data_IF_197378088994
#
_entry.id   IF_197378088994
#
_cell.length_a   1.000
_cell.length_b   1.000
_cell.length_c   1.000
_cell.angle_alpha   90.00
_cell.angle_beta   90.00
_cell.angle_gamma   90.00
#
_symmetry.space_group_name_H-M   'P 1'
#
loop_
_entity.id
_entity.type
_entity.pdbx_description
1 polymer ?
#
# COMPACT_ATOMS: atom_id res chain seq x y z
N UNK A 1 50.86 30.25 18.70
CA UNK A 1 51.02 30.20 17.44
C UNK A 1 50.80 29.16 17.00
N UNK A 2 49.55 29.48 15.80
CA UNK A 2 48.04 28.44 15.38
C UNK A 2 49.28 27.45 14.38
N UNK A 3 49.67 28.02 13.97
CA UNK A 3 51.00 27.01 13.03
C UNK A 3 52.39 26.26 13.54
N UNK A 4 52.58 24.89 13.86
CA UNK A 4 53.61 24.75 13.81
C UNK A 4 53.72 23.07 13.41
N UNK A 5 55.22 22.83 13.49
CA UNK A 5 55.35 21.60 12.83
C UNK A 5 55.41 19.94 13.66
N UNK A 6 55.34 18.90 13.27
CA UNK A 6 55.73 18.44 14.36
C UNK A 6 57.23 17.47 14.09
N UNK A 7 57.71 16.60 15.40
CA UNK A 7 58.91 16.10 14.90
C UNK A 7 58.84 14.61 13.71
N UNK A 8 57.39 14.46 13.27
CA UNK A 8 57.21 13.09 12.97
C UNK A 8 56.80 13.53 11.46
N UNK A 9 56.18 14.50 11.29
CA UNK A 9 55.99 14.92 10.16
C UNK A 9 56.56 16.14 9.29
N UNK A 10 56.57 15.78 7.88
CA UNK A 10 56.93 17.33 6.82
C UNK A 10 56.42 18.58 6.59
N UNK A 11 54.96 17.95 7.34
CA UNK A 11 54.14 18.99 6.78
C UNK A 11 53.70 19.92 8.18
N UNK A 12 53.06 21.31 7.44
CA UNK A 12 52.62 22.22 8.65
C UNK A 12 51.37 21.67 9.41
N UNK A 13 51.43 21.81 10.82
CA UNK A 13 49.95 21.57 11.59
C UNK A 13 49.27 22.72 11.90
N UNK A 14 47.76 22.83 11.90
CA UNK A 14 47.36 24.00 12.71
C UNK A 14 47.00 23.70 13.66
N UNK A 15 46.61 24.38 14.85
CA UNK A 15 46.01 24.39 16.13
C UNK A 15 44.79 25.49 16.33
N UNK A 16 43.71 25.29 15.42
CA UNK A 16 42.93 26.14 15.85
C UNK A 16 41.84 26.21 16.88
N UNK A 17 41.38 27.09 18.02
CA UNK A 17 40.58 27.24 19.03
C UNK A 17 39.11 27.97 18.90
N UNK A 18 38.48 26.74 18.79
CA UNK A 18 37.12 27.67 18.43
C UNK A 18 35.89 27.13 19.77
N UNK A 19 35.55 27.91 20.20
CA UNK A 19 34.60 27.91 21.29
C UNK A 19 34.82 26.83 22.51
N UNK A 20 36.42 26.62 22.81
CA UNK A 20 36.99 26.36 23.89
C UNK A 20 37.34 24.65 23.46
N UNK A 21 36.96 24.60 22.40
CA UNK A 21 37.12 23.04 21.55
C UNK A 21 39.07 22.90 20.82
N UNK A 22 40.00 22.50 20.63
CA UNK A 22 40.72 23.06 20.18
C UNK A 22 40.83 21.72 19.25
N UNK A 23 41.01 22.03 18.10
CA UNK A 23 41.12 20.85 16.72
C UNK A 23 42.57 21.10 16.48
N UNK A 24 43.12 19.74 16.03
CA UNK A 24 44.48 20.13 15.70
C UNK A 24 44.40 18.97 14.18
N UNK A 25 44.74 19.75 13.19
CA UNK A 25 44.74 18.91 11.64
C UNK A 25 46.41 18.83 11.07
N UNK A 26 46.60 18.19 10.58
CA UNK A 26 47.53 18.08 9.36
C UNK A 26 47.17 19.29 8.44
N UNK A 27 48.24 20.16 7.87
CA UNK A 27 47.76 21.28 6.63
C UNK A 27 48.08 20.34 5.19
N UNK A 28 48.89 19.55 5.19
CA UNK A 28 49.18 18.38 4.15
C UNK A 28 50.12 18.82 2.99
N UNK A 29 50.66 20.41 3.52
CA UNK A 29 51.32 21.24 2.62
C UNK A 29 53.19 21.46 3.40
N UNK A 30 54.22 21.24 2.76
CA UNK A 30 55.42 21.80 3.81
C UNK A 30 55.57 22.89 3.64
N UNK A 31 54.86 23.65 2.58
CA UNK A 31 55.11 25.11 2.42
C UNK A 31 54.20 25.89 3.86
N UNK A 32 54.82 26.68 4.31
CA UNK A 32 54.34 27.88 5.17
C UNK A 32 52.97 28.85 4.67
N UNK A 33 53.36 28.91 3.29
CA UNK A 33 52.30 30.11 2.86
C UNK A 33 51.19 29.42 2.42
N UNK A 34 50.97 28.15 2.13
CA UNK A 34 49.90 27.14 1.72
C UNK A 34 49.21 26.93 3.14
N UNK A 35 50.19 26.79 4.58
CA UNK A 35 49.73 26.37 5.75
C UNK A 35 48.75 27.49 6.07
N UNK A 36 49.19 28.44 5.78
CA UNK A 36 48.97 29.96 6.23
C UNK A 36 47.32 30.12 5.45
N UNK A 37 47.17 29.99 3.89
CA UNK A 37 46.10 29.82 3.22
C UNK A 37 45.04 28.82 3.88
N UNK A 38 45.53 27.58 3.86
CA UNK A 38 44.63 26.46 4.71
C UNK A 38 44.09 27.03 5.98
N UNK A 39 45.05 27.51 7.01
CA UNK A 39 44.21 27.72 8.45
C UNK A 39 43.22 28.94 8.07
N UNK A 40 43.54 29.95 7.68
CA UNK A 40 42.85 31.16 7.20
C UNK A 40 41.21 30.67 6.56
N UNK A 41 41.39 29.53 5.57
CA UNK A 41 40.07 29.20 4.81
C UNK A 41 39.41 27.90 6.10
N UNK A 42 39.99 27.27 6.93
CA UNK A 42 39.63 26.37 8.28
C UNK A 42 39.49 27.21 9.08
N UNK A 43 39.92 28.82 9.73
CA UNK A 43 39.22 29.00 10.48
C UNK A 43 37.72 29.90 10.23
N UNK A 44 37.50 30.27 8.77
CA UNK A 44 36.29 30.91 7.99
C UNK A 44 34.96 29.86 8.06
N UNK A 45 35.61 28.22 8.04
CA UNK A 45 35.07 27.52 7.61
C UNK A 45 33.94 27.34 9.08
N UNK A 46 34.99 27.33 9.83
CA UNK A 46 34.62 26.55 11.59
C UNK A 46 34.45 27.85 12.08
N UNK A 47 33.92 28.70 11.54
CA UNK A 47 33.53 30.38 12.18
C UNK A 47 32.16 30.58 11.58
N UNK A 48 32.22 30.29 10.16
CA UNK A 48 30.78 30.28 9.78
C UNK A 48 29.39 29.35 10.19
N UNK A 49 30.44 28.03 10.65
CA UNK A 49 29.80 27.06 11.35
C UNK A 49 28.72 27.50 12.40
N UNK A 50 29.66 28.04 13.05
CA UNK A 50 29.50 28.53 14.36
C UNK A 50 28.41 29.80 14.64
N UNK A 51 28.83 30.88 13.95
CA UNK A 51 27.87 32.12 13.50
C UNK A 51 26.52 31.60 12.74
N UNK A 52 26.27 30.87 11.67
CA UNK A 52 25.09 30.78 10.70
C UNK A 52 24.50 29.42 11.48
N UNK A 53 24.99 28.62 12.04
CA UNK A 53 24.36 27.38 12.66
C UNK A 53 24.63 26.10 11.47
N UNK A 54 25.41 26.51 10.42
CA UNK A 54 25.97 25.38 9.71
C UNK A 54 26.23 24.15 10.07
N UNK A 55 25.11 23.15 9.95
CA UNK A 55 25.10 21.95 10.33
C UNK A 55 26.59 21.10 9.46
N UNK A 56 26.96 20.40 10.18
CA UNK A 56 27.82 19.37 9.60
C UNK A 56 27.87 18.43 8.28
N UNK A 57 28.35 18.97 7.67
CA UNK A 57 28.34 18.04 6.51
C UNK A 57 28.44 16.65 6.53
N UNK A 58 27.29 16.06 6.07
CA UNK A 58 26.79 14.49 6.15
C UNK A 58 27.04 13.32 5.11
N UNK A 59 27.53 12.49 5.26
CA UNK A 59 27.81 11.94 3.72
C UNK A 59 26.07 11.08 3.72
N UNK A 60 25.76 10.13 2.30
CA UNK A 60 24.91 9.47 2.49
C UNK A 60 24.87 8.28 2.93
N UNK A 61 26.32 7.58 3.23
CA UNK A 61 26.83 6.63 3.80
C UNK A 61 26.60 6.33 4.97
N UNK A 62 26.58 7.58 6.03
CA UNK A 62 26.36 7.73 7.43
C UNK A 62 25.27 7.64 7.10
N UNK A 63 24.13 8.53 6.47
CA UNK A 63 22.46 8.22 6.63
C UNK A 63 22.37 7.18 6.80
N UNK A 64 22.68 6.31 5.66
CA UNK A 64 22.39 4.62 5.75
C UNK A 64 22.37 3.63 6.77
N UNK A 65 23.81 4.13 7.22
CA UNK A 65 24.05 3.10 8.48
C UNK A 65 23.12 3.61 9.76
N UNK A 66 23.31 4.64 9.65
CA UNK A 66 22.15 4.84 10.73
C UNK A 66 20.77 4.90 10.47
N UNK A 67 20.31 4.86 9.54
CA UNK A 67 18.82 4.42 8.96
C UNK A 67 18.82 3.01 9.62
N UNK A 68 19.80 2.13 9.09
CA UNK A 68 19.71 0.53 9.21
C UNK A 68 19.70 0.18 10.78
N UNK A 69 20.59 1.22 11.67
CA UNK A 69 20.74 1.00 12.71
C UNK A 69 19.29 1.27 13.50
N UNK A 70 18.95 2.43 13.31
CA UNK A 70 17.46 2.56 13.87
C UNK A 70 16.44 1.75 13.67
N UNK A 71 16.46 1.07 11.91
CA UNK A 71 15.19 0.50 11.95
C UNK A 71 15.71 -1.39 12.27
N UNK A 72 16.67 -1.66 12.62
CA UNK A 72 17.07 -2.98 12.69
C UNK A 72 15.68 -3.72 12.88
N UNK A 73 14.54 -3.83 13.87
CA UNK A 73 13.47 -4.23 14.40
C UNK A 73 12.44 -3.85 13.34
N UNK A 74 12.58 -3.33 12.16
CA UNK A 74 11.48 -3.22 11.00
C UNK A 74 11.43 -4.53 10.31
N UNK A 75 9.57 -5.04 10.21
CA UNK A 75 9.45 -6.06 9.29
C UNK A 75 9.92 -5.98 7.70
N UNK A 76 10.22 -4.62 7.57
CA UNK A 76 10.54 -4.58 5.40
C UNK A 76 11.67 -4.09 6.00
N UNK A 77 12.87 -4.39 6.77
CA UNK A 77 14.62 -3.82 7.15
C UNK A 77 15.41 -4.41 5.94
N UNK A 78 15.20 -5.76 5.39
CA UNK A 78 15.39 -6.59 4.15
C UNK A 78 15.13 -5.84 2.77
N UNK A 79 13.61 -5.75 2.84
CA UNK A 79 13.11 -4.83 1.55
C UNK A 79 14.02 -3.81 1.37
N UNK A 80 13.96 -3.00 2.47
CA UNK A 80 15.08 -1.45 2.08
C UNK A 80 16.41 -1.66 1.98
N UNK A 81 17.32 -2.23 2.59
CA UNK A 81 18.20 -3.22 2.08
C UNK A 81 18.65 -3.22 1.03
N UNK A 82 17.41 -4.40 -0.06
CA UNK A 82 17.38 -4.69 -1.05
C UNK A 82 17.47 -3.03 -2.24
N UNK A 83 16.67 -2.31 -1.76
CA UNK A 83 16.71 -0.65 -2.84
C UNK A 83 17.92 -0.01 -2.24
N UNK A 84 18.41 0.17 -0.98
CA UNK A 84 19.27 0.61 -0.95
C UNK A 84 20.78 0.14 -1.57
N UNK A 85 20.71 -1.14 -1.51
CA UNK A 85 21.90 -1.76 -2.77
C UNK A 85 22.12 -1.38 -3.90
N UNK A 86 20.94 -1.01 -4.36
CA UNK A 86 21.05 -0.02 -5.27
C UNK A 86 21.04 1.52 -5.78
N UNK A 87 20.41 2.37 -4.65
CA UNK A 87 21.08 3.51 -4.42
C UNK A 87 22.80 3.37 -3.77
N UNK A 88 23.38 2.95 -3.29
CA UNK A 88 24.75 2.82 -2.55
C UNK A 88 25.48 2.99 -3.84
N UNK A 89 25.72 2.37 -4.80
CA UNK A 89 27.05 2.66 -5.91
C UNK A 89 26.63 3.84 -6.75
N UNK A 90 25.27 4.64 -6.76
CA UNK A 90 25.08 6.14 -7.09
C UNK A 90 25.13 7.18 -6.40
N UNK A 91 24.85 7.04 -4.90
CA UNK A 91 25.38 7.83 -3.80
C UNK A 91 26.37 8.03 -2.61
N UNK A 92 27.12 6.89 -3.27
CA UNK A 92 28.22 6.85 -2.59
C UNK A 92 29.21 8.29 -2.32
N UNK A 93 29.68 8.33 -1.08
CA UNK A 93 30.43 9.35 -0.80
C UNK A 93 29.70 10.83 -1.08
N UNK A 94 28.42 11.01 -1.33
CA UNK A 94 27.85 12.25 -1.56
C UNK A 94 27.45 12.41 -0.61
N UNK A 95 27.58 14.07 0.14
CA UNK A 95 26.87 14.62 0.60
C UNK A 95 25.35 14.91 0.92
N UNK A 96 24.62 14.75 1.32
CA UNK A 96 23.38 14.74 1.66
C UNK A 96 23.29 15.96 0.77
N UNK A 97 23.44 17.22 0.94
CA UNK A 97 23.16 18.69 0.67
C UNK A 97 23.01 18.37 -1.06
N UNK A 98 24.17 17.61 -1.47
CA UNK A 98 24.13 17.56 -3.08
C UNK A 98 23.23 16.61 -3.54
N UNK A 99 22.10 15.78 -3.18
CA UNK A 99 20.97 15.01 -3.26
C UNK A 99 20.12 15.72 -3.53
N UNK A 100 19.82 16.16 -5.02
CA UNK A 100 18.86 17.84 -5.29
C UNK A 100 18.09 17.09 -6.21
N UNK A 101 17.15 17.02 -6.26
CA UNK A 101 15.86 16.78 -6.99
C UNK A 101 16.52 16.52 -8.30
N UNK A 102 17.70 16.87 -9.28
CA UNK A 102 17.77 17.11 -10.45
C UNK A 102 18.29 15.06 -10.25
N UNK A 103 19.53 15.22 -9.52
CA UNK A 103 19.71 14.02 -9.22
C UNK A 103 18.46 13.00 -8.68
N UNK A 104 17.93 13.20 -8.17
CA UNK A 104 16.53 12.21 -7.94
C UNK A 104 15.86 11.95 -9.41
N UNK A 105 15.68 12.97 -9.86
CA UNK A 105 15.29 13.17 -11.67
C UNK A 105 15.53 12.29 -12.74
N UNK A 106 17.20 12.30 -12.47
CA UNK A 106 18.45 11.57 -13.55
C UNK A 106 18.25 10.35 -13.03
N UNK A 107 18.07 9.67 -11.81
CA UNK A 107 18.30 8.23 -11.29
C UNK A 107 16.63 7.71 -11.95
N UNK A 108 15.59 7.92 -11.97
CA UNK A 108 14.12 7.73 -12.28
C UNK A 108 14.51 7.87 -14.17
N UNK A 109 14.80 8.79 -14.87
CA UNK A 109 14.65 8.09 -16.07
C UNK A 109 15.55 6.99 -16.65
N UNK A 110 17.00 6.83 -15.50
CA UNK A 110 17.54 5.80 -15.88
C UNK A 110 17.19 4.25 -15.54
N UNK A 111 16.22 4.72 -14.63
CA UNK A 111 15.47 2.80 -13.93
C UNK A 111 14.54 2.99 -15.19
N UNK A 112 13.96 3.84 -16.16
CA UNK A 112 12.87 3.87 -16.99
C UNK A 112 13.64 3.71 -18.00
N UNK A 113 14.85 3.90 -18.61
CA UNK A 113 15.47 3.08 -19.91
C UNK A 113 16.07 1.76 -19.24
N UNK A 114 16.34 1.43 -17.90
CA UNK A 114 16.57 -0.18 -17.53
C UNK A 114 14.97 -0.93 -18.01
N UNK A 115 14.21 -0.30 -18.51
CA UNK A 115 13.08 -1.54 -18.49
C UNK A 115 12.03 -1.66 -16.92
N UNK A 116 12.52 -1.29 -16.21
CA UNK A 116 11.90 -1.16 -14.35
C UNK A 116 10.87 -0.57 -13.91
N UNK A 117 9.54 -1.55 -13.64
CA UNK A 117 8.50 -0.64 -13.19
C UNK A 117 8.50 0.73 -12.80
N UNK A 118 7.66 1.18 -12.70
CA UNK A 118 7.37 2.64 -11.97
C UNK A 118 7.24 1.91 -10.64
N UNK A 119 6.00 1.12 -10.38
CA UNK A 119 6.13 0.61 -8.69
C UNK A 119 7.31 0.21 -7.93
N UNK A 120 8.50 -0.52 -8.99
CA UNK A 120 10.26 -0.47 -8.57
C UNK A 120 10.76 0.44 -7.99
N UNK A 121 10.60 1.35 -9.06
CA UNK A 121 11.23 2.87 -8.93
C UNK A 121 10.48 3.65 -7.84
N UNK A 122 9.15 3.62 -7.71
CA UNK A 122 8.57 4.18 -6.36
C UNK A 122 9.16 3.67 -5.37
N UNK A 123 9.51 2.32 -5.53
CA UNK A 123 9.79 1.51 -3.55
C UNK A 123 10.88 2.06 -3.08
N UNK A 124 11.70 2.03 -4.30
CA UNK A 124 13.38 2.76 -4.04
C UNK A 124 13.21 4.09 -3.85
N UNK A 125 12.73 5.23 -4.65
CA UNK A 125 12.55 6.74 -4.20
C UNK A 125 11.72 7.15 -2.79
N UNK A 126 11.42 5.99 -2.29
CA UNK A 126 9.90 5.65 -0.74
C UNK A 126 11.24 5.76 0.01
N UNK A 127 11.93 4.54 -0.02
CA UNK A 127 13.38 4.69 0.75
C UNK A 127 14.14 5.85 0.88
N UNK A 128 14.73 6.14 0.06
CA UNK A 128 15.60 7.25 0.04
C UNK A 128 14.73 8.15 0.33
N UNK A 129 13.57 8.71 0.51
CA UNK A 129 13.02 10.05 0.86
C UNK A 129 12.95 9.35 2.36
N UNK A 130 12.68 8.35 3.03
CA UNK A 130 12.78 7.77 4.43
C UNK A 130 13.52 8.48 5.27
N UNK A 131 14.87 8.37 3.96
CA UNK A 131 16.26 8.59 5.11
C UNK A 131 16.65 10.12 4.66
N UNK A 132 16.27 10.63 4.19
CA UNK A 132 15.88 12.48 3.82
C UNK A 132 15.23 12.75 4.88
N UNK A 133 14.22 12.56 4.74
CA UNK A 133 13.13 12.79 6.04
C UNK A 133 13.78 12.38 7.38
N UNK A 134 14.59 11.51 7.89
CA UNK A 134 14.74 11.35 9.10
C UNK A 134 16.29 12.40 9.28
N UNK A 135 17.25 12.29 8.21
CA UNK A 135 18.20 13.03 8.34
C UNK A 135 17.79 14.86 8.48
N UNK A 136 16.75 15.14 7.79
CA UNK A 136 16.42 16.59 8.03
C UNK A 136 15.73 16.64 8.99
N UNK A 137 14.25 15.40 9.72
CA UNK A 137 13.35 16.27 10.78
C UNK A 137 13.77 15.66 12.19
N UNK A 138 14.56 14.64 12.20
CA UNK A 138 15.22 13.76 13.16
C UNK A 138 16.55 14.02 13.84
N UNK A 139 17.41 13.89 12.93
CA UNK A 139 18.81 13.53 12.93
C UNK A 139 19.04 15.25 12.62
N UNK A 140 18.63 16.54 12.69
CA UNK A 140 18.82 17.59 12.14
C UNK A 140 20.57 17.54 10.76
N UNK A 141 20.29 16.74 9.93
CA UNK A 141 22.06 16.82 8.99
C UNK A 141 21.41 17.79 7.97
N UNK A 142 19.95 18.02 7.61
CA UNK A 142 19.37 18.42 6.45
C UNK A 142 18.81 19.71 7.05
N UNK A 143 18.73 21.00 6.04
CA UNK A 143 17.52 21.57 6.54
C UNK A 143 16.16 21.06 5.70
N UNK A 144 16.24 21.03 4.70
CA UNK A 144 15.06 20.76 3.91
C UNK A 144 15.41 19.57 2.99
N UNK A 145 14.19 18.62 2.99
CA UNK A 145 14.20 17.53 2.21
C UNK A 145 14.10 17.50 0.82
N UNK A 146 14.65 17.50 -0.09
CA UNK A 146 14.38 17.92 -1.38
C UNK A 146 13.06 17.28 -2.18
N UNK A 147 12.08 17.97 -2.63
CA UNK A 147 10.89 17.60 -3.61
C UNK A 147 10.95 17.13 -4.79
N UNK A 148 10.58 15.69 -4.68
CA UNK A 148 10.43 15.15 -6.26
C UNK A 148 9.25 14.08 -6.05
N UNK A 149 8.33 14.21 -7.35
CA UNK A 149 7.75 13.77 -7.38
C UNK A 149 7.41 11.97 -7.31
N UNK A 150 6.78 11.51 -7.51
CA UNK A 150 6.65 9.40 -7.63
C UNK A 150 6.29 9.04 -9.13
N UNK A 151 6.61 8.11 -9.39
CA UNK A 151 5.91 7.99 -11.11
C UNK A 151 4.55 7.47 -10.71
N UNK A 152 3.52 8.07 -11.91
CA UNK A 152 2.27 7.66 -11.92
C UNK A 152 2.40 5.89 -11.95
N UNK A 153 1.52 5.09 -11.00
CA UNK A 153 1.67 3.76 -11.53
C UNK A 153 0.51 3.60 -11.96
N UNK A 154 0.23 2.39 -12.90
CA UNK A 154 -1.59 2.47 -13.78
C UNK A 154 -2.06 1.55 -12.37
N UNK A 155 -3.41 1.67 -12.61
CA UNK A 155 -4.12 1.10 -11.47
C UNK A 155 -3.84 -0.57 -12.58
N UNK A 156 -3.77 -1.15 -11.25
CA UNK A 156 -3.30 -3.22 -11.78
C UNK A 156 -4.92 -3.03 -11.73
N UNK A 157 -4.99 -3.82 -12.65
CA UNK A 157 -6.06 -5.11 -13.37
C UNK A 157 -6.08 -5.63 -12.36
N UNK A 158 -7.49 -6.21 -11.84
CA UNK A 158 -7.69 -7.15 -11.12
C UNK A 158 -8.58 -8.44 -12.15
N UNK A 159 -7.56 -8.94 -11.95
CA UNK A 159 -7.70 -10.85 -12.51
C UNK A 159 -7.97 -11.68 -11.35
N UNK A 160 -9.15 -12.13 -11.72
CA UNK A 160 -10.09 -13.42 -11.20
C UNK A 160 -10.19 -14.30 -12.35
N UNK A 161 -10.72 -15.69 -11.39
CA UNK A 161 -11.27 -16.59 -12.15
C UNK A 161 -12.15 -16.92 -12.35
N UNK A 162 -13.25 -17.31 -13.70
CA UNK A 162 -14.03 -17.86 -13.70
C UNK A 162 -14.71 -19.40 -13.05
N UNK A 163 -15.75 -19.81 -12.41
CA UNK A 163 -15.89 -20.79 -11.99
C UNK A 163 -15.27 -22.01 -12.44
N UNK A 164 -15.21 -21.94 -13.82
CA UNK A 164 -14.35 -23.18 -15.18
C UNK A 164 -13.22 -23.36 -14.94
N UNK A 165 -12.59 -22.18 -14.63
CA UNK A 165 -11.28 -21.82 -14.41
C UNK A 165 -10.59 -22.50 -13.45
N UNK A 166 -11.15 -21.76 -12.24
CA UNK A 166 -10.87 -22.45 -10.80
C UNK A 166 -11.12 -24.20 -10.81
N UNK A 167 -12.41 -24.56 -11.81
CA UNK A 167 -12.18 -26.25 -11.73
C UNK A 167 -10.92 -26.65 -12.42
N UNK A 168 -10.44 -26.44 -13.57
CA UNK A 168 -9.74 -26.79 -14.28
C UNK A 168 -8.10 -26.92 -13.05
N UNK A 169 -7.91 -25.68 -12.83
CA UNK A 169 -6.92 -25.24 -11.66
C UNK A 169 -6.59 -26.51 -10.49
N UNK A 170 -7.98 -25.99 -10.06
CA UNK A 170 -7.60 -27.11 -8.66
C UNK A 170 -7.72 -28.85 -8.87
N UNK A 171 -8.15 -29.22 -10.26
CA UNK A 171 -8.17 -30.46 -10.88
C UNK A 171 -6.54 -30.93 -11.47
N UNK A 172 -5.59 -29.76 -11.75
CA UNK A 172 -4.23 -29.99 -11.98
C UNK A 172 -3.04 -29.64 -10.72
N UNK A 173 -4.06 -29.25 -9.67
CA UNK A 173 -2.77 -28.96 -8.48
C UNK A 173 -2.52 -30.29 -7.48
N UNK A 174 -1.07 -30.55 -6.97
CA UNK A 174 -1.09 -31.20 -6.39
C UNK A 174 -2.05 -31.38 -4.93
N UNK A 175 -2.19 -32.84 -4.07
CA UNK A 175 -3.25 -32.27 -2.75
C UNK A 175 -2.86 -31.26 -2.05
N UNK A 176 -1.76 -30.86 -1.56
CA UNK A 176 -1.52 -29.35 -0.38
C UNK A 176 -1.72 -28.26 -1.28
N UNK A 177 -1.15 -27.96 -2.04
CA UNK A 177 -1.83 -27.09 -2.83
C UNK A 177 -3.46 -27.14 -3.10
N UNK A 178 -4.11 -28.21 -3.65
CA UNK A 178 -5.67 -28.08 -4.17
C UNK A 178 -6.38 -27.65 -2.68
N UNK A 179 -5.96 -28.07 -1.45
CA UNK A 179 -6.44 -27.77 0.01
C UNK A 179 -6.65 -26.73 -0.17
N UNK A 180 -4.95 -26.15 0.05
CA UNK A 180 -5.11 -24.48 -0.04
C UNK A 180 -6.03 -23.85 -0.63
N UNK A 181 -5.94 -23.86 -1.84
CA UNK A 181 -6.30 -23.03 -2.30
C UNK A 181 -7.99 -23.34 -2.93
N UNK A 182 -8.68 -24.57 -2.79
CA UNK A 182 -10.16 -24.33 -2.11
C UNK A 182 -10.46 -23.51 -0.71
N UNK A 183 -9.42 -23.85 0.39
CA UNK A 183 -9.70 -22.71 1.46
C UNK A 183 -9.69 -21.22 1.40
N UNK A 184 -8.44 -21.24 0.20
CA UNK A 184 -8.31 -19.44 0.07
C UNK A 184 -9.62 -19.33 -1.03
N UNK A 185 -9.93 -20.28 -1.99
CA UNK A 185 -11.13 -19.61 -2.85
C UNK A 185 -12.45 -19.52 -1.82
N UNK A 186 -12.67 -20.37 -0.71
CA UNK A 186 -13.74 -20.47 0.13
C UNK A 186 -13.85 -19.15 1.04
N UNK A 187 -13.06 -19.03 1.57
CA UNK A 187 -12.30 -17.60 3.00
C UNK A 187 -11.83 -16.73 2.18
N UNK A 188 -11.30 -16.30 1.27
CA UNK A 188 -10.67 -14.91 0.97
C UNK A 188 -9.16 -15.31 1.79
N UNK A 189 -8.77 -15.78 2.21
CA UNK A 189 -7.93 -15.44 3.45
C UNK A 189 -6.21 -14.88 3.02
N UNK A 190 -5.93 -14.44 3.29
CA UNK A 190 -4.13 -13.80 3.33
C UNK A 190 -3.52 -15.15 2.43
N UNK A 191 -2.62 -15.51 1.77
CA UNK A 191 -1.70 -16.85 1.78
C UNK A 191 -1.26 -16.74 3.42
N UNK A 192 -0.54 -16.06 3.53
CA UNK A 192 -0.10 -16.03 5.26
C UNK A 192 -0.30 -16.85 6.50
N UNK A 193 -1.80 -16.18 6.16
CA UNK A 193 -2.93 -16.86 7.28
C UNK A 193 -3.05 -18.19 6.77
N UNK A 194 -3.78 -18.67 5.57
CA UNK A 194 -3.46 -20.07 4.93
C UNK A 194 -2.60 -20.65 5.38
N UNK A 195 -1.02 -20.61 5.26
CA UNK A 195 0.15 -21.44 5.31
C UNK A 195 0.53 -21.18 6.12
N UNK A 196 0.09 -20.68 7.68
CA UNK A 196 0.06 -20.99 9.14
C UNK A 196 -1.20 -20.97 9.52
N UNK A 197 -2.39 -21.67 9.33
CA UNK A 197 -3.49 -21.97 10.07
C UNK A 197 -3.22 -23.23 10.58
N UNK A 198 -3.33 -22.86 12.37
CA UNK A 198 -2.97 -23.62 13.50
C UNK A 198 -4.28 -24.48 13.81
N UNK A 199 -4.61 -25.67 14.42
CA UNK A 199 -5.57 -26.44 14.71
C UNK A 199 -6.43 -25.62 16.12
N UNK A 200 -5.25 -24.94 16.76
CA UNK A 200 -5.85 -24.31 18.03
C UNK A 200 -6.77 -22.53 17.17
N UNK A 201 -6.48 -22.49 16.32
CA UNK A 201 -6.95 -21.19 15.74
C UNK A 201 -8.30 -21.69 14.85
N UNK A 202 -8.68 -22.75 14.51
CA UNK A 202 -10.26 -23.33 14.01
C UNK A 202 -10.99 -23.89 15.31
N UNK A 203 -11.97 -23.21 14.89
CA UNK A 203 -13.38 -23.52 15.67
C UNK A 203 -14.91 -24.03 15.14
N UNK A 204 -14.57 -25.31 15.13
CA UNK A 204 -15.36 -26.13 13.73
C UNK A 204 -16.96 -26.01 14.73
N UNK A 205 -17.40 -25.87 15.86
CA UNK A 205 -18.36 -25.78 16.12
C UNK A 205 -19.03 -24.67 16.05
N UNK A 206 -18.87 -23.37 15.52
CA UNK A 206 -18.73 -21.96 15.73
C UNK A 206 -18.33 -21.99 13.91
N UNK A 207 -18.08 -22.96 13.22
CA UNK A 207 -17.83 -22.62 12.32
C UNK A 207 -17.05 -21.28 11.73
N UNK A 208 -15.78 -21.28 12.56
CA UNK A 208 -15.12 -19.89 12.15
C UNK A 208 -13.24 -20.39 12.74
N UNK A 209 -12.63 -19.60 11.82
CA UNK A 209 -11.52 -19.28 12.16
C UNK A 209 -10.79 -18.16 12.55
N UNK A 210 -9.65 -17.86 13.28
CA UNK A 210 -9.29 -16.97 13.73
C UNK A 210 -7.88 -16.47 13.53
N UNK A 211 -7.84 -15.43 12.76
CA UNK A 211 -6.56 -14.72 11.92
C UNK A 211 -5.68 -13.92 13.36
N UNK A 212 -4.88 -14.47 14.01
CA UNK A 212 -4.38 -13.07 15.12
C UNK A 212 -3.75 -11.56 14.28
N UNK A 213 -3.86 -10.94 15.60
CA UNK A 213 -3.46 -9.50 15.32
C UNK A 213 -2.15 -9.07 14.75
N UNK A 214 -1.14 -9.52 15.23
CA UNK A 214 0.11 -9.99 14.96
C UNK A 214 0.59 -10.13 13.31
N UNK A 215 -0.03 -11.11 12.60
CA UNK A 215 -0.44 -11.55 11.64
C UNK A 215 -1.45 -11.13 10.10
N UNK A 216 -2.37 -10.24 10.59
CA UNK A 216 -3.17 -9.04 10.18
C UNK A 216 -2.59 -8.32 10.07
N UNK A 217 -2.31 -6.79 8.98
CA UNK A 217 -1.91 -6.04 8.78
C UNK A 217 -2.33 -4.92 9.15
N UNK A 218 -3.62 -5.06 9.81
CA UNK A 218 -4.40 -4.25 10.52
C UNK A 218 -4.18 -4.23 12.33
N UNK A 219 -3.18 -5.19 12.80
CA UNK A 219 -3.51 -5.46 14.16
C UNK A 219 -4.89 -5.40 15.16
N UNK A 220 -5.56 -5.96 14.25
CA UNK A 220 -6.95 -6.45 14.90
C UNK A 220 -7.29 -7.80 14.78
N UNK A 221 -7.69 -8.69 15.69
CA UNK A 221 -7.91 -10.20 15.44
C UNK A 221 -9.32 -10.37 14.57
N UNK A 222 -9.40 -10.78 13.42
CA UNK A 222 -10.51 -11.03 12.52
C UNK A 222 -11.42 -12.21 12.73
N UNK A 223 -12.74 -12.42 13.03
CA UNK A 223 -13.01 -13.89 13.11
C UNK A 223 -13.70 -13.75 11.15
N UNK A 224 -13.14 -14.95 11.20
CA UNK A 224 -13.53 -15.31 9.49
C UNK A 224 -14.31 -16.08 9.66
N UNK A 225 -15.67 -16.16 9.22
CA UNK A 225 -16.86 -17.24 8.83
C UNK A 225 -16.56 -18.29 8.12
N UNK A 226 -16.52 -19.61 8.26
CA UNK A 226 -16.12 -20.74 7.48
C UNK A 226 -17.43 -21.27 6.72
N UNK A 227 -17.55 -20.98 5.31
CA UNK A 227 -18.77 -21.40 4.85
C UNK A 227 -18.69 -23.12 4.34
N UNK A 228 -19.86 -23.38 3.98
CA UNK A 228 -19.65 -25.06 4.22
C UNK A 228 -18.44 -25.59 3.04
N UNK A 229 -17.84 -25.37 1.99
CA UNK A 229 -16.74 -25.51 1.43
C UNK A 229 -15.49 -25.39 2.02
N UNK A 230 -15.19 -24.18 2.91
CA UNK A 230 -14.01 -24.03 3.84
C UNK A 230 -13.88 -25.56 4.61
N UNK A 231 -15.22 -25.73 5.15
CA UNK A 231 -15.70 -26.42 6.68
C UNK A 231 -15.08 -27.94 6.04
N UNK A 232 -15.46 -28.47 4.81
CA UNK A 232 -15.40 -29.45 4.68
C UNK A 232 -13.74 -30.03 3.93
N UNK A 233 -13.01 -28.77 3.39
CA UNK A 233 -11.47 -28.82 3.19
C UNK A 233 -10.70 -29.02 4.38
N UNK A 234 -11.38 -28.38 6.05
CA UNK A 234 -10.71 -28.62 7.07
C UNK A 234 -10.82 -29.76 7.74
N UNK A 235 -12.22 -30.51 7.37
CA UNK A 235 -12.56 -32.17 7.68
C UNK A 235 -11.99 -32.93 6.69
N UNK A 236 -11.72 -32.62 5.52
CA UNK A 236 -10.27 -33.79 5.01
C UNK A 236 -8.69 -33.62 5.55
N UNK A 237 -8.65 -32.46 6.11
CA UNK A 237 -7.28 -32.64 6.54
C UNK A 237 -6.98 -32.92 7.92
N UNK A 238 -8.18 -33.32 8.68
CA UNK A 238 -7.72 -34.00 10.32
C UNK A 238 -7.51 -34.79 10.14
N UNK A 239 -6.64 -35.22 11.76
CA UNK A 239 -5.23 -36.66 11.34
C UNK A 239 -4.24 -36.26 10.47
N UNK A 240 -4.41 -35.27 9.39
CA UNK A 240 -2.76 -35.23 8.92
C UNK A 240 -1.97 -34.97 9.62
N UNK A 241 -2.01 -33.75 10.41
CA UNK A 241 -0.89 -33.04 11.49
C UNK A 241 -1.32 -32.83 12.81
N UNK A 242 -0.89 -33.09 13.60
CA UNK A 242 -1.44 -32.60 15.00
C UNK A 242 -1.38 -31.11 15.18
N UNK A 243 -0.89 -30.17 14.72
CA UNK A 243 -0.42 -28.48 15.10
C UNK A 243 -1.46 -27.29 13.95
N UNK A 244 -0.97 -27.91 12.49
CA UNK A 244 -1.24 -26.99 11.27
C UNK A 244 -2.33 -27.78 10.59
N UNK A 245 -3.11 -26.95 9.99
CA UNK A 245 -4.14 -27.53 9.08
C UNK A 245 -3.66 -27.81 7.69
N UNK A 246 -2.58 -26.77 7.24
CA UNK A 246 -2.00 -27.33 5.79
C UNK A 246 -0.38 -27.67 6.19
N UNK A 247 -0.06 -28.62 5.92
CA UNK A 247 1.26 -29.02 5.76
C UNK A 247 1.83 -29.58 4.64
N UNK A 248 2.88 -30.01 4.56
CA UNK A 248 3.99 -30.42 3.25
C UNK A 248 4.83 -31.19 3.69
N UNK A 249 4.48 -32.87 3.27
CA UNK A 249 5.49 -33.82 4.04
C UNK A 249 5.96 -33.54 5.61
N UNK A 250 4.77 -33.77 6.28
CA UNK A 250 4.67 -33.48 7.85
C UNK A 250 5.09 -31.92 8.36
N UNK A 251 5.44 -30.91 7.43
CA UNK A 251 5.85 -29.85 7.81
C UNK A 251 5.26 -28.60 7.37
N UNK A 252 5.14 -27.46 8.08
CA UNK A 252 5.00 -26.07 8.03
C UNK A 252 4.91 -25.56 6.21
N UNK A 253 4.12 -24.51 6.10
CA UNK A 253 4.10 -24.50 4.71
C UNK A 253 4.82 -23.08 4.77
N UNK A 254 6.22 -23.13 4.85
CA UNK A 254 6.91 -21.76 4.95
C UNK A 254 7.68 -21.15 3.51
N UNK A 255 7.79 -21.91 2.41
CA UNK A 255 8.15 -21.21 1.46
C UNK A 255 6.99 -20.66 0.58
N UNK A 256 7.20 -20.02 -0.65
CA UNK A 256 6.10 -19.23 -1.28
C UNK A 256 5.23 -19.70 -2.14
N UNK A 257 4.14 -20.22 -2.02
CA UNK A 257 3.40 -20.94 -2.46
C UNK A 257 3.42 -20.67 -4.11
N UNK A 258 3.43 -19.85 -4.85
CA UNK A 258 3.27 -19.84 -6.22
C UNK A 258 4.98 -20.37 -6.54
N UNK A 259 4.76 -21.61 -6.56
CA UNK A 259 6.06 -22.20 -6.42
C UNK A 259 6.16 -23.27 -8.44
N UNK A 260 6.63 -23.70 -8.43
CA UNK A 260 7.45 -24.37 -9.49
C UNK A 260 6.05 -25.27 -10.27
N UNK A 261 5.62 -26.18 -9.22
CA UNK A 261 4.29 -26.45 -9.21
C UNK A 261 2.73 -25.86 -9.38
N UNK A 262 2.88 -24.29 -8.99
CA UNK A 262 1.89 -23.65 -9.24
C UNK A 262 1.89 -23.33 -10.53
N UNK A 263 2.64 -22.73 -11.00
CA UNK A 263 2.68 -22.36 -12.11
C UNK A 263 2.60 -23.51 -13.66
N UNK A 264 3.00 -24.79 -13.49
CA UNK A 264 2.74 -25.76 -14.29
C UNK A 264 1.50 -26.45 -14.56
N UNK A 265 0.96 -25.82 -13.30
CA UNK A 265 -0.60 -26.61 -13.13
C UNK A 265 -1.37 -25.50 -13.88
N UNK A 266 -0.84 -24.16 -13.74
CA UNK A 266 -1.96 -23.04 -14.81
C UNK A 266 -1.34 -23.47 -15.92
N UNK A 267 -0.46 -23.62 -16.34
CA UNK A 267 -0.23 -23.91 -17.68
C UNK A 267 -0.87 -25.03 -18.25
N UNK A 268 -1.00 -26.22 -17.61
CA UNK A 268 -1.98 -27.16 -17.49
C UNK A 268 -3.24 -26.95 -17.83
N UNK A 269 -4.04 -25.71 -16.91
CA UNK A 269 -4.98 -25.46 -16.73
C UNK A 269 -5.49 -24.30 -18.04
N UNK A 270 -4.54 -23.85 -18.62
CA UNK A 270 -4.83 -22.71 -19.43
C UNK A 270 -4.70 -20.77 -19.35
N UNK A 271 -4.18 -21.14 -17.75
CA UNK A 271 -4.61 -20.00 -17.01
C UNK A 271 -3.14 -19.10 -17.48
N UNK A 272 -3.14 -18.15 -17.84
CA UNK A 272 -2.17 -16.95 -17.89
C UNK A 272 -1.94 -15.74 -17.05
N UNK A 273 -1.34 -14.78 -16.45
CA UNK A 273 -1.34 -13.75 -15.71
C UNK A 273 -1.88 -13.90 -14.24
N UNK A 274 -1.51 -15.37 -13.88
CA UNK A 274 -2.45 -15.51 -12.27
C UNK A 274 -1.64 -15.93 -11.06
N UNK A 275 -1.13 -15.27 -9.92
CA UNK A 275 -0.44 -15.57 -9.21
C UNK A 275 -1.45 -15.89 -8.00
N UNK A 276 -1.09 -17.12 -6.58
CA UNK A 276 -2.18 -17.46 -5.21
C UNK A 276 -2.80 -15.98 -5.02
N UNK A 277 -2.06 -15.10 -5.25
CA UNK A 277 -2.79 -14.00 -4.50
C UNK A 277 -4.09 -13.33 -5.12
N UNK A 278 -4.12 -13.59 -6.47
CA UNK A 278 -5.17 -13.66 -7.04
C UNK A 278 -6.41 -14.24 -6.49
N UNK A 279 -6.04 -15.28 -6.05
CA UNK A 279 -7.47 -16.29 -5.10
C UNK A 279 -8.53 -15.40 -4.50
N UNK A 280 -7.80 -14.70 -3.88
CA UNK A 280 -8.53 -13.41 -2.91
C UNK A 280 -9.21 -12.64 -4.01
N UNK A 281 -8.18 -11.95 -4.82
CA UNK A 281 -9.42 -11.28 -5.82
C UNK A 281 -10.68 -12.04 -6.71
N UNK A 282 -10.15 -13.37 -6.68
CA UNK A 282 -11.21 -14.09 -7.25
C UNK A 282 -11.89 -14.38 -6.04
N UNK A 283 -12.12 -14.55 -4.50
CA UNK A 283 -13.30 -14.62 -3.74
C UNK A 283 -13.89 -13.48 -3.94
N UNK A 284 -13.35 -12.40 -3.77
CA UNK A 284 -13.79 -10.97 -3.63
C UNK A 284 -14.73 -10.72 -4.91
N UNK A 285 -14.17 -10.81 -6.25
CA UNK A 285 -14.76 -11.04 -7.29
C UNK A 285 -16.04 -11.49 -7.55
N UNK A 286 -16.14 -13.04 -6.48
CA UNK A 286 -17.19 -13.48 -6.74
C UNK A 286 -18.40 -13.51 -5.51
N UNK A 287 -18.10 -12.60 -4.34
CA UNK A 287 -19.31 -11.95 -3.35
C UNK A 287 -19.64 -10.64 -4.18
N UNK A 288 -19.08 -10.19 -5.28
CA UNK A 288 -19.35 -8.82 -5.50
C UNK A 288 -20.10 -9.31 -6.61
N UNK A 289 -20.30 -10.76 -7.45
CA UNK A 289 -20.83 -10.70 -8.87
C UNK A 289 -22.26 -11.60 -7.66
N UNK A 290 -21.75 -12.33 -6.58
CA UNK A 290 -23.00 -12.58 -6.08
C UNK A 290 -23.98 -11.40 -5.29
N UNK A 291 -24.08 -10.49 -5.52
CA UNK A 291 -24.65 -9.06 -4.43
C UNK A 291 -24.27 -9.08 -3.24
N UNK A 292 -23.56 -9.41 -2.69
CA UNK A 292 -22.57 -8.98 -1.56
C UNK A 292 -22.29 -7.55 -1.16
N UNK A 293 -22.82 -6.87 -0.51
CA UNK A 293 -22.55 -5.32 -0.13
C UNK A 293 -21.33 -5.23 0.25
N UNK A 294 -20.80 -3.88 -0.58
CA UNK A 294 -19.08 -3.77 -0.82
C UNK A 294 -18.79 -3.51 0.62
N UNK A 295 -19.74 -3.20 2.04
CA UNK A 295 -19.19 -3.06 3.08
C UNK A 295 -19.27 -4.57 4.18
N UNK A 296 -19.73 -4.81 3.64
CA UNK A 296 -19.84 -6.35 4.35
C UNK A 296 -18.85 -7.23 4.02
N UNK A 297 -18.51 -7.35 2.45
CA UNK A 297 -17.02 -7.51 1.81
C UNK A 297 -16.13 -7.05 2.21
N UNK A 298 -16.31 -5.77 2.69
CA UNK A 298 -14.78 -4.86 3.68
C UNK A 298 -14.61 -5.93 4.60
N UNK A 299 -15.35 -6.06 5.60
CA UNK A 299 -15.41 -6.69 6.85
C UNK A 299 -15.11 -8.11 6.75
N UNK A 300 -15.65 -9.44 5.89
CA UNK A 300 -15.04 -10.47 5.47
C UNK A 300 -13.65 -10.09 5.15
N UNK A 301 -12.84 -9.60 4.06
CA UNK A 301 -12.25 -9.70 3.57
C UNK A 301 -11.23 -8.88 4.69
N UNK A 302 -11.72 -8.09 5.56
CA UNK A 302 -10.43 -7.83 6.67
C UNK A 302 -9.85 -6.30 5.88
N UNK A 303 -10.60 -5.74 4.78
CA UNK A 303 -9.90 -4.47 4.22
C UNK A 303 -9.64 -3.16 5.18
N UNK A 304 -8.78 -2.15 5.42
CA UNK A 304 -8.91 -1.49 6.50
C UNK A 304 -9.75 -0.20 5.83
N UNK A 305 -9.67 0.25 4.32
CA UNK A 305 -10.26 1.13 3.58
C UNK A 305 -11.12 0.91 2.51
N UNK A 306 -12.27 1.70 2.62
CA UNK A 306 -13.29 1.27 1.40
C UNK A 306 -12.86 1.45 0.17
N UNK A 307 -11.93 2.18 -0.40
CA UNK A 307 -10.81 2.43 -1.33
C UNK A 307 -9.87 1.00 -1.72
N UNK A 308 -9.62 0.13 -0.70
CA UNK A 308 -8.95 -0.93 -1.21
C UNK A 308 -10.10 -2.07 -1.82
N UNK A 309 -11.94 -2.18 -1.41
CA UNK A 309 -12.74 -2.89 -1.80
C UNK A 309 -13.67 -2.60 -3.20
N UNK A 310 -13.90 -1.05 -3.02
CA UNK A 310 -14.24 -0.44 -4.22
C UNK A 310 -13.66 -0.89 -5.80
N UNK A 311 -12.68 -1.36 -5.86
CA UNK A 311 -12.18 -2.24 -6.71
C UNK A 311 -13.08 -3.00 -7.58
N UNK A 312 -13.96 -3.97 -7.02
CA UNK A 312 -15.02 -4.84 -7.08
C UNK A 312 -15.96 -4.39 -7.37
N UNK A 313 -16.39 -3.09 -7.36
CA UNK A 313 -17.80 -2.70 -7.20
C UNK A 313 -18.57 -2.68 -8.28
N UNK A 314 -17.41 -2.71 -9.64
CA UNK A 314 -18.23 -2.80 -10.74
C UNK A 314 -18.62 -4.23 -11.33
N UNK A 315 -17.94 -5.17 -10.80
CA UNK A 315 -18.71 -7.05 -10.88
C UNK A 315 -19.80 -6.83 -10.41
N UNK A 316 -20.75 -6.45 -9.39
CA UNK A 316 -21.82 -6.33 -9.25
C UNK A 316 -22.98 -5.12 -10.10
N UNK A 317 -22.36 -5.29 -11.26
CA UNK A 317 -23.46 -4.59 -12.20
C UNK A 317 -25.23 -5.21 -11.72
N UNK A 318 -24.92 -6.32 -12.19
CA UNK A 318 -26.51 -6.77 -12.03
C UNK A 318 -27.28 -6.52 -11.16
N UNK A 319 -26.65 -6.58 -9.87
CA UNK A 319 -27.03 -6.06 -8.60
C UNK A 319 -27.78 -4.22 -8.37
N UNK A 320 -27.50 -3.90 -9.32
CA UNK A 320 -27.77 -2.13 -9.35
C UNK A 320 -28.88 -2.33 -10.22
N UNK A 321 -29.74 -2.85 -11.00
CA UNK A 321 -30.89 -3.38 -11.77
C UNK A 321 -31.93 -4.10 -10.23
N UNK A 322 -31.24 -4.99 -9.78
CA UNK A 322 -32.55 -5.57 -8.52
C UNK A 322 -32.20 -4.04 -7.55
N UNK A 323 -31.42 -3.16 -7.05
CA UNK A 323 -31.06 -2.07 -6.56
C UNK A 323 -32.34 -1.13 -7.00
N UNK A 324 -32.28 -0.57 -8.01
CA UNK A 324 -32.88 0.20 -8.76
C UNK A 324 -34.08 0.03 -8.57
N UNK A 325 -34.72 -1.53 -8.61
CA UNK A 325 -36.21 -2.39 -8.75
C UNK A 325 -37.18 -1.47 -7.32
N UNK A 326 -36.26 -1.78 -6.01
CA UNK A 326 -36.49 -1.19 -4.69
C UNK A 326 -37.16 0.43 -4.87
N UNK A 327 -36.81 1.10 -5.62
CA UNK A 327 -37.56 2.66 -5.81
C UNK A 327 -38.77 2.23 -6.22
N UNK A 328 -40.51 1.90 -5.20
CA UNK A 328 -41.08 1.72 -5.76
C UNK A 328 -41.95 3.13 -5.26
N UNK A 329 -42.76 3.67 -6.51
CA UNK A 329 -43.24 4.57 -6.14
C UNK A 329 -44.59 4.10 -5.68
N UNK A 330 -45.46 5.09 -4.23
CA UNK A 330 -46.40 4.11 -3.94
C UNK A 330 -47.98 4.83 -4.73
N UNK A 331 -48.36 3.95 -5.11
CA UNK A 331 -49.65 4.15 -6.07
C UNK A 331 -50.64 4.88 -5.13
N UNK A 332 -50.60 6.28 -4.94
CA UNK A 332 -52.04 6.91 -4.45
C UNK A 332 -53.19 5.57 -4.14
N UNK A 333 -53.58 5.64 -3.08
CA UNK A 333 -55.15 4.48 -3.01
C UNK A 333 -55.90 5.86 -4.09
N UNK A 334 -56.51 4.90 -5.23
CA UNK A 334 -58.15 5.27 -6.05
C UNK A 334 -58.41 6.14 -4.64
N UNK A 335 -58.65 7.60 -4.79
CA UNK A 335 -59.08 8.41 -4.07
C UNK A 335 -60.70 8.00 -3.51
N UNK A 336 -61.46 8.11 -2.57
CA UNK A 336 -62.13 8.15 -2.23
C UNK A 336 -63.27 8.94 -2.73
N UNK A 337 -64.09 7.97 -3.74
CA UNK A 337 -65.69 8.81 -4.25
C UNK A 337 -66.20 9.09 -3.28
N UNK A 338 -66.01 10.17 -2.72
CA UNK A 338 -67.08 10.92 -1.68
C UNK A 338 -68.58 10.93 -2.17
N UNK A 339 -69.63 9.66 -1.91
CA UNK A 339 -70.42 9.95 -2.25
C UNK A 339 -71.52 11.07 -2.47
N UNK A 340 -71.63 11.98 -3.09
CA UNK A 340 -72.24 12.73 -3.17
C UNK A 340 -73.74 11.99 -3.43
N UNK A 341 -74.32 12.97 -2.20
CA UNK A 341 -76.14 12.32 -2.36
C UNK A 341 -76.69 13.14 -3.50
N UNK A 342 -77.60 12.00 -4.30
CA UNK A 342 -78.58 12.56 -5.35
C UNK A 342 -78.99 13.54 -4.90
N UNK A 343 -78.62 14.72 -5.84
CA UNK A 343 -80.11 16.20 -5.53
C UNK A 343 -80.96 15.83 -6.83
N UNK A 344 -82.04 15.40 -6.57
CA UNK A 344 -83.21 15.14 -7.38
C UNK A 344 -83.47 16.46 -8.16
N UNK A 345 -83.70 16.66 -9.22
CA UNK A 345 -84.29 17.41 -10.35
C UNK A 345 -84.66 19.05 -9.62
N UNK A 346 -84.17 19.80 -10.73
CA UNK A 346 -84.61 20.90 -11.07
C UNK A 346 -84.10 21.45 -12.72
N UNK A 347 -84.87 22.58 -13.34
CA UNK A 347 -84.86 22.68 -14.82
C UNK A 347 -83.89 23.72 -15.05
N UNK A 348 -83.39 23.83 -15.98
CA UNK A 348 -82.78 24.81 -17.08
C UNK A 348 -82.25 26.18 -16.76
N UNK A 349 -81.47 26.48 -17.15
CA UNK A 349 -80.97 28.05 -17.41
C UNK A 349 -79.28 27.95 -17.54
N UNK A 350 -78.94 28.29 -19.04
CA UNK A 350 -77.57 29.54 -19.12
C UNK A 350 -78.25 30.74 -19.29
N UNK A 351 -77.45 31.36 -18.97
CA UNK A 351 -75.95 31.68 -19.88
C UNK A 351 -74.70 32.59 -19.05
N UNK A 352 -73.71 32.26 -20.34
CA UNK A 352 -72.77 33.86 -19.94
C UNK A 352 -71.52 34.29 -18.91
N UNK A 353 -70.72 33.81 -19.13
CA UNK A 353 -69.70 35.03 -19.18
C UNK A 353 -68.96 35.00 -17.57
N UNK A 354 -67.53 34.95 -17.62
CA UNK A 354 -66.46 35.73 -17.07
C UNK A 354 -65.02 35.30 -17.60
N UNK A 355 -64.73 36.26 -18.88
CA UNK A 355 -63.32 36.26 -19.48
C UNK A 355 -62.65 36.76 -17.95
N UNK A 356 -60.67 36.70 -18.37
CA UNK A 356 -60.13 37.53 -17.75
C UNK A 356 -59.44 36.82 -17.09
N UNK A 357 -58.01 36.20 -17.30
CA UNK A 357 -56.71 36.45 -16.65
C UNK A 357 -56.27 35.33 -16.81
N UNK A 358 -55.38 34.47 -17.48
CA UNK A 358 -54.22 34.25 -17.63
C UNK A 358 -53.77 35.35 -17.63
N UNK A 359 -52.20 35.32 -17.08
CA UNK A 359 -50.75 35.24 -17.86
C UNK A 359 -50.17 33.74 -17.57
N UNK A 360 -49.35 32.93 -18.33
CA UNK A 360 -48.01 32.14 -18.33
C UNK A 360 -47.10 33.55 -17.99
N UNK A 361 -45.96 32.92 -17.29
CA UNK A 361 -44.97 33.55 -16.30
C UNK A 361 -44.38 31.85 -16.14
N UNK A 362 -43.50 31.50 -17.03
CA UNK A 362 -42.46 30.09 -16.48
C UNK A 362 -41.38 30.63 -15.64
N UNK A 363 -41.48 29.90 -14.87
CA UNK A 363 -40.06 30.19 -14.05
C UNK A 363 -38.97 29.02 -14.07
N UNK A 364 -37.73 29.27 -15.05
CA UNK A 364 -37.00 28.16 -14.70
C UNK A 364 -36.15 28.92 -13.74
N UNK A 365 -35.77 28.49 -12.54
CA UNK A 365 -33.81 29.45 -11.64
C UNK A 365 -33.12 28.70 -12.69
N UNK A 366 -32.39 29.67 -12.43
CA UNK A 366 -30.73 30.01 -12.79
C UNK A 366 -30.14 29.82 -11.75
N UNK A 367 -28.99 29.18 -11.88
CA UNK A 367 -28.34 28.40 -10.38
C UNK A 367 -26.90 28.59 -10.38
N UNK A 368 -26.66 29.66 -9.83
CA UNK A 368 -25.10 30.47 -9.50
C UNK A 368 -24.01 29.31 -10.14
#
# INVERSE_FOLDING_TARGET
MSLYKRKDSPYWWVKLTVSGHRVSESTGTASKRQAQEYHDKRRAELWEQQRLGVKPRRSWDEAVLRYLDEEVKKKSVNDDKLHLRWWQPRLEGMDLTQITRDVVDRYKQESQRSGLSDATTNRRLQVLRAILRRAALEWEWLDRVPRFRLLKEPQGRVRYLTREEAGRLLAELPEHLRAMARFSLATGLRQGNVKGLRWAKVDLDRQSAWVEATEAKGKKAIPVPLNAEAMRVIEEQLGKDPEWVFTFRGRPIEFKTSTKAWRKALKRAGIENFRWHDLRHTWASWHAQGGTPMHVLQKLGGWQTPAMVQRYAHLGMDDLKRYAEQVRMQESPPGYVLATPEKTKGRRSDPKSLKYLAPEVGLEPTTP
#
